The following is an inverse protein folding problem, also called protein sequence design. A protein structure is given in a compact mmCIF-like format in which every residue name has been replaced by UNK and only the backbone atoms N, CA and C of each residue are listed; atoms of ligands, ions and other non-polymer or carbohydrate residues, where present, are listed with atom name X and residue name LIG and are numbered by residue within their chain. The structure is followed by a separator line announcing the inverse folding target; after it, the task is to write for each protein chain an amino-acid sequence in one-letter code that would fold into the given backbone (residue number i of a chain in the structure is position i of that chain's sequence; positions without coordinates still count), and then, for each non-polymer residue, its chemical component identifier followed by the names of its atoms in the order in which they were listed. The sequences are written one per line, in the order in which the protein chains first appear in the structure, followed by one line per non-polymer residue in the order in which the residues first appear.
data_IF_967578010988
#
_entry.id   IF_967578010988
#
_cell.length_a   1.000
_cell.length_b   1.000
_cell.length_c   1.000
_cell.angle_alpha   90.00
_cell.angle_beta   90.00
_cell.angle_gamma   90.00
#
_symmetry.space_group_name_H-M   'P 1'
#
loop_
_entity.id
_entity.type
_entity.pdbx_description
1 polymer ?
#
# COMPACT_ATOMS: atom_id res chain seq x y z
N UNK A 1 -0.06 -0.37 -22.15
CA UNK A 1 -0.67 0.55 -21.17
C UNK A 1 -0.02 1.89 -21.33
N UNK A 2 0.13 3.67 -21.63
CA UNK A 2 0.70 4.40 -20.70
C UNK A 2 -0.17 4.71 -19.71
N UNK A 3 1.04 4.24 -18.64
CA UNK A 3 0.63 4.90 -17.13
C UNK A 3 0.55 5.69 -16.71
N UNK A 4 -0.83 6.84 -16.65
CA UNK A 4 -0.53 8.08 -16.59
C UNK A 4 0.06 8.23 -14.59
N UNK A 5 0.67 8.99 -14.68
CA UNK A 5 1.35 9.59 -13.81
C UNK A 5 0.50 9.60 -12.63
N UNK A 6 0.69 9.53 -11.54
CA UNK A 6 -0.45 9.64 -10.13
C UNK A 6 0.47 10.74 -9.60
N UNK A 7 0.29 11.53 -8.46
CA UNK A 7 0.86 12.24 -7.34
C UNK A 7 -0.04 11.64 -6.07
N UNK A 8 0.41 10.87 -5.84
CA UNK A 8 -0.41 10.53 -4.31
C UNK A 8 -0.04 10.33 -3.40
N UNK A 9 -0.98 11.67 -2.50
CA UNK A 9 -1.26 11.80 -0.86
C UNK A 9 -1.40 10.07 -0.46
N UNK A 10 -0.61 9.73 0.61
CA UNK A 10 -0.82 7.88 1.14
C UNK A 10 -1.20 9.05 2.58
N UNK A 11 -2.44 8.58 2.81
CA UNK A 11 -2.94 9.06 4.40
C UNK A 11 -3.38 7.69 5.24
N UNK A 12 -3.68 7.67 6.43
CA UNK A 12 -3.62 6.54 7.22
C UNK A 12 -4.89 6.53 7.67
N UNK A 13 -6.08 6.00 7.86
CA UNK A 13 -7.42 5.98 8.27
C UNK A 13 -7.19 5.27 9.69
N UNK A 14 -7.38 5.51 10.62
CA UNK A 14 -6.96 4.51 12.04
C UNK A 14 -8.20 4.69 12.75
N UNK A 15 -8.80 3.09 13.32
CA UNK A 15 -9.52 2.63 14.25
C UNK A 15 -9.10 3.23 15.42
N UNK A 16 -8.25 3.29 15.91
CA UNK A 16 -7.74 4.10 17.41
C UNK A 16 -7.50 5.47 17.03
N UNK A 17 -7.84 6.15 17.98
CA UNK A 17 -7.95 7.62 18.01
C UNK A 17 -6.95 8.35 18.33
N UNK A 18 -6.14 7.75 19.31
CA UNK A 18 -4.26 8.32 19.35
C UNK A 18 -3.62 8.20 18.40
N UNK A 19 -4.01 6.87 17.09
CA UNK A 19 -2.91 7.14 15.24
C UNK A 19 -3.43 7.90 14.38
N UNK A 20 -2.80 8.34 13.44
CA UNK A 20 -3.15 8.33 11.81
C UNK A 20 -3.58 9.81 11.88
N UNK A 21 -4.25 9.70 10.57
CA UNK A 21 -4.44 10.93 10.12
C UNK A 21 -6.05 11.46 10.28
N UNK A 22 -6.58 10.89 9.90
CA UNK A 22 -8.29 10.53 9.84
C UNK A 22 -8.69 9.50 10.69
N UNK A 23 -10.12 9.65 11.31
CA UNK A 23 -10.67 8.50 12.20
C UNK A 23 -11.95 8.14 11.38
N UNK A 24 -11.99 9.21 10.21
CA UNK A 24 -13.56 8.31 9.28
C UNK A 24 -13.00 8.65 8.12
N UNK A 25 -14.23 8.87 7.27
CA UNK A 25 -14.00 9.00 5.95
C UNK A 25 -14.43 10.15 5.52
N UNK A 26 -15.48 10.95 6.67
CA UNK A 26 -15.66 12.01 6.36
C UNK A 26 -14.71 13.12 6.85
N UNK A 27 -14.08 12.77 7.60
CA UNK A 27 -13.12 13.59 8.31
C UNK A 27 -11.71 13.84 6.72
N UNK A 28 -11.52 12.74 6.52
CA UNK A 28 -10.90 12.75 5.21
C UNK A 28 -11.39 13.59 3.74
N UNK A 29 -12.57 13.38 3.91
CA UNK A 29 -13.71 14.00 2.55
C UNK A 29 -13.30 16.17 3.37
N UNK A 30 -13.24 15.82 4.30
CA UNK A 30 -13.46 17.52 4.42
C UNK A 30 -12.00 18.28 4.47
N UNK A 31 -11.02 17.09 4.08
CA UNK A 31 -9.84 17.34 3.89
C UNK A 31 -9.21 17.18 2.45
N UNK A 32 -10.26 17.05 1.48
CA UNK A 32 -9.67 16.86 -0.05
C UNK A 32 -8.92 18.22 -0.59
N UNK A 33 -9.81 19.26 -0.30
CA UNK A 33 -8.96 20.55 -0.84
C UNK A 33 -7.75 20.94 -0.16
N UNK A 34 -7.08 20.28 0.78
CA UNK A 34 -5.95 20.42 1.20
C UNK A 34 -5.14 19.66 0.39
N UNK A 35 -5.45 18.37 0.21
CA UNK A 35 -4.59 17.56 0.09
C UNK A 35 -4.15 17.57 -1.68
N UNK A 36 -5.17 18.44 -2.63
CA UNK A 36 -5.81 19.26 -4.20
C UNK A 36 -4.50 20.27 -3.69
N UNK A 37 -4.85 21.30 -2.96
CA UNK A 37 -3.87 22.48 -3.15
C UNK A 37 -2.71 21.77 -3.27
N UNK A 38 -2.39 21.00 -2.67
CA UNK A 38 -0.53 20.62 -2.85
C UNK A 38 -0.50 20.09 -3.94
N UNK A 39 -1.57 19.59 -4.95
CA UNK A 39 -1.18 19.22 -6.62
C UNK A 39 -1.45 17.38 -6.59
N UNK A 40 -1.73 16.69 -5.61
CA UNK A 40 -1.78 15.48 -5.50
C UNK A 40 -3.49 15.17 -6.69
N UNK A 41 -3.37 14.15 -7.08
CA UNK A 41 -3.82 13.32 -7.99
C UNK A 41 -4.49 12.21 -7.41
N UNK A 42 -3.95 11.58 -6.40
CA UNK A 42 -5.07 10.40 -6.22
C UNK A 42 -4.95 10.46 -4.54
N UNK A 43 -5.42 9.73 -3.71
CA UNK A 43 -5.47 9.33 -2.36
C UNK A 43 -5.56 8.32 -1.94
N UNK A 44 -4.45 7.56 -1.49
CA UNK A 44 -3.91 5.98 -0.76
C UNK A 44 -4.59 5.92 0.51
N UNK A 45 -5.21 5.11 0.83
CA UNK A 45 -5.29 4.77 2.13
C UNK A 45 -5.16 3.37 2.59
N UNK A 46 -4.74 3.13 4.02
CA UNK A 46 -4.79 1.80 4.28
C UNK A 46 -6.25 1.01 4.45
N UNK A 47 -6.51 -0.65 4.07
CA UNK A 47 -7.73 -1.01 4.01
C UNK A 47 -8.42 -0.52 4.64
N UNK A 48 -9.88 -0.01 3.92
CA UNK A 48 -11.00 0.54 4.69
C UNK A 48 -12.16 -1.13 4.86
N UNK A 49 -11.94 -1.72 4.86
CA UNK A 49 -12.63 -3.33 5.25
C UNK A 49 -13.06 -3.02 6.84
N UNK A 50 -14.03 -4.24 7.00
CA UNK A 50 -14.53 -4.30 8.29
C UNK A 50 -13.47 -5.14 8.43
N UNK A 51 -12.71 -4.74 9.84
CA UNK A 51 -11.67 -5.79 10.05
C UNK A 51 -11.83 -5.83 11.88
N UNK A 52 -11.13 -7.31 12.27
CA UNK A 52 -10.56 -7.61 13.61
C UNK A 52 -9.73 -6.42 14.46
N UNK A 53 -8.67 -5.96 13.53
CA UNK A 53 -7.64 -5.07 14.73
C UNK A 53 -8.19 -3.57 14.80
N UNK A 54 -7.73 -3.26 15.57
CA UNK A 54 -8.34 -2.27 16.21
C UNK A 54 -7.24 -0.51 15.94
N UNK A 55 -6.84 -0.84 14.47
CA UNK A 55 -5.92 0.28 13.87
C UNK A 55 -5.74 0.34 12.47
N UNK A 56 -5.14 -1.02 12.03
CA UNK A 56 -4.57 -0.93 10.31
C UNK A 56 -5.15 -0.79 9.20
N UNK A 57 -6.38 -2.21 10.13
CA UNK A 57 -7.47 -2.81 8.62
C UNK A 57 -7.12 -3.95 8.00
N UNK A 58 -5.71 -4.54 8.06
CA UNK A 58 -5.19 -5.84 8.01
C UNK A 58 -5.64 -7.27 7.75
N UNK A 59 -6.76 -7.33 9.53
CA UNK A 59 -6.96 -8.29 9.77
C UNK A 59 -9.11 -8.73 9.40
N UNK A 60 -8.87 -8.08 7.84
CA UNK A 60 -10.19 -8.17 7.15
C UNK A 60 -11.07 -9.16 7.62
N UNK A 61 -12.44 -8.80 8.33
CA UNK A 61 -13.15 -9.73 8.29
C UNK A 61 -14.44 -9.90 7.13
N UNK A 62 -14.64 -8.67 6.56
CA UNK A 62 -15.57 -8.50 5.43
C UNK A 62 -15.17 -7.49 4.57
N UNK A 63 -14.82 -8.09 3.40
CA UNK A 63 -14.73 -7.71 1.89
C UNK A 63 -15.45 -6.85 1.33
N UNK A 64 -17.04 -6.78 1.81
CA UNK A 64 -18.14 -6.35 1.26
C UNK A 64 -18.54 -4.86 2.17
N UNK A 65 -17.97 -4.15 2.84
CA UNK A 65 -18.34 -3.77 3.86
C UNK A 65 -17.00 -2.67 4.20
N UNK A 66 -17.30 -1.16 4.36
CA UNK A 66 -16.54 -0.39 5.31
C UNK A 66 -16.80 -0.49 6.49
N UNK A 67 -15.69 -0.42 7.02
CA UNK A 67 -15.41 -0.75 8.30
C UNK A 67 -16.63 0.69 9.45
N UNK A 68 -17.23 0.37 10.27
CA UNK A 68 -18.05 0.85 10.94
C UNK A 68 -17.89 1.89 12.10
N UNK A 69 -15.82 1.62 12.41
CA UNK A 69 -15.45 2.45 12.95
C UNK A 69 -15.29 3.91 12.16
N UNK A 70 -14.86 3.18 10.82
CA UNK A 70 -14.48 4.36 9.89
C UNK A 70 -15.83 5.22 9.19
N UNK A 71 -16.67 4.41 8.87
CA UNK A 71 -17.76 5.02 8.28
C UNK A 71 -18.69 4.17 7.97
N UNK A 72 -19.51 4.98 7.02
CA UNK A 72 -20.33 3.30 5.94
C UNK A 72 -19.98 3.24 4.35
N UNK A 73 -20.70 2.41 3.76
CA UNK A 73 -20.62 2.78 2.38
C UNK A 73 -21.26 3.45 2.04
N UNK A 74 -22.09 4.33 2.19
CA UNK A 74 -22.84 5.66 1.93
C UNK A 74 -21.36 6.84 1.98
N UNK A 75 -20.72 6.95 3.38
CA UNK A 75 -19.83 7.71 3.04
C UNK A 75 -18.44 7.26 2.45
N UNK A 76 -18.22 6.47 1.92
CA UNK A 76 -17.85 5.81 1.03
C UNK A 76 -17.65 6.14 -0.71
N UNK A 77 -18.88 5.88 -0.99
CA UNK A 77 -19.57 6.82 -2.36
C UNK A 77 -19.76 8.19 -2.36
N UNK A 78 -19.72 8.71 -0.79
CA UNK A 78 -19.83 10.40 -0.86
C UNK A 78 -18.22 10.49 -1.27
N UNK A 79 -17.38 10.01 -0.53
CA UNK A 79 -15.60 9.97 -0.68
C UNK A 79 -15.46 10.00 -2.49
N UNK A 80 -16.58 8.73 -2.93
CA UNK A 80 -15.31 8.94 -4.36
C UNK A 80 -16.25 10.33 -5.43
N UNK A 81 -17.44 10.33 -5.03
CA UNK A 81 -17.97 11.26 -6.11
C UNK A 81 -17.53 12.49 -5.52
N UNK A 82 -16.70 12.72 -4.31
CA UNK A 82 -16.11 14.16 -3.95
C UNK A 82 -14.34 14.42 -4.64
N UNK A 83 -14.22 13.05 -4.64
CA UNK A 83 -12.82 12.81 -5.47
C UNK A 83 -12.84 13.00 -6.80
N UNK A 84 -14.03 12.38 -7.87
CA UNK A 84 -14.42 12.66 -8.94
C UNK A 84 -14.61 14.11 -9.42
N UNK A 85 -15.09 15.14 -8.48
CA UNK A 85 -15.71 16.78 -8.98
C UNK A 85 -14.09 17.37 -8.65
N UNK A 86 -12.85 17.12 -8.62
CA UNK A 86 -11.87 17.22 -8.08
C UNK A 86 -10.70 16.91 -9.41
N UNK A 87 -11.24 15.76 -10.37
CA UNK A 87 -10.51 15.29 -10.85
C UNK A 87 -9.09 14.06 -10.11
N UNK A 88 -9.91 13.75 -9.20
CA UNK A 88 -8.34 12.76 -7.69
C UNK A 88 -9.49 11.33 -8.08
N UNK A 89 -8.22 10.53 -7.97
CA UNK A 89 -8.54 9.16 -8.35
C UNK A 89 -8.37 8.68 -6.27
N UNK A 90 -9.16 7.59 -6.13
CA UNK A 90 -8.67 7.37 -5.17
C UNK A 90 -8.12 5.64 -5.24
N UNK A 91 -7.06 5.22 -4.65
CA UNK A 91 -6.83 4.05 -4.79
C UNK A 91 -6.56 3.38 -3.68
N UNK A 92 -7.32 2.11 -3.55
CA UNK A 92 -7.78 1.16 -2.71
C UNK A 92 -6.64 0.16 -2.38
N UNK A 93 -6.32 0.54 -0.87
CA UNK A 93 -5.55 -1.10 -0.49
C UNK A 93 -6.24 -2.00 0.01
N UNK A 94 -5.47 -3.45 -0.60
CA UNK A 94 -6.74 -4.72 -0.23
C UNK A 94 -5.77 -5.71 -0.21
N UNK A 95 -5.99 -6.76 0.92
CA UNK A 95 -5.06 -7.68 1.04
C UNK A 95 -6.08 -9.17 0.28
N UNK A 96 -5.33 -9.56 -1.00
CA UNK A 96 -6.25 -10.03 -1.85
C UNK A 96 -5.26 -11.57 -1.82
N UNK A 97 -4.39 -11.67 -0.10
CA UNK A 97 -3.66 -13.04 -0.39
C UNK A 97 -3.86 -13.62 1.07
N UNK A 98 -4.75 -12.68 1.90
CA UNK A 98 -5.09 -13.35 3.60
C UNK A 98 -6.19 -12.58 4.08
N UNK A 99 -6.45 -13.00 5.26
CA UNK A 99 -8.02 -12.26 5.71
C UNK A 99 -7.85 -13.00 7.22
N UNK A 100 -8.85 -12.49 7.76
CA UNK A 100 -8.68 -12.32 9.48
C UNK A 100 -9.18 -14.22 9.76
N UNK A 101 -8.70 -15.02 10.23
CA UNK A 101 -9.68 -16.38 11.73
C UNK A 101 -10.74 -15.60 11.41
N UNK A 102 -11.32 -14.18 11.83
CA UNK A 102 -12.87 -14.20 12.42
C UNK A 102 -13.87 -14.18 11.33
N UNK A 103 -13.16 -14.03 10.23
CA UNK A 103 -14.01 -13.94 8.80
C UNK A 103 -15.03 -15.36 8.61
N UNK A 104 -16.03 -14.69 8.11
CA UNK A 104 -17.07 -16.08 7.18
C UNK A 104 -16.30 -17.29 6.63
N UNK A 105 -15.21 -16.58 5.46
CA UNK A 105 -14.30 -17.54 4.75
C UNK A 105 -14.14 -18.74 5.98
N UNK A 106 -13.47 -18.45 7.25
CA UNK A 106 -12.37 -19.23 8.10
C UNK A 106 -13.42 -19.92 8.78
N UNK A 107 -14.43 -19.24 9.38
CA UNK A 107 -15.93 -20.58 9.85
C UNK A 107 -16.12 -21.43 8.97
N UNK A 108 -16.27 -21.30 7.66
CA UNK A 108 -16.95 -22.28 6.44
C UNK A 108 -16.00 -23.06 6.11
N UNK A 109 -14.26 -22.66 6.49
CA UNK A 109 -13.22 -23.89 6.28
C UNK A 109 -13.11 -24.51 7.48
N UNK A 110 -13.66 -24.15 8.88
CA UNK A 110 -13.44 -24.80 9.85
C UNK A 110 -14.17 -26.16 9.73
N UNK A 111 -15.48 -25.77 9.20
CA UNK A 111 -16.54 -26.53 8.85
C UNK A 111 -16.78 -27.73 7.88
N UNK A 112 -15.30 -27.35 6.66
CA UNK A 112 -14.95 -28.48 5.59
C UNK A 112 -16.26 -27.92 4.82
N UNK A 113 -16.51 -26.58 4.63
CA UNK A 113 -17.66 -25.97 3.40
C UNK A 113 -16.82 -25.51 2.42
N UNK A 114 -15.53 -24.86 2.63
CA UNK A 114 -14.51 -24.45 1.49
C UNK A 114 -13.49 -24.95 1.81
N UNK A 115 -12.46 -24.68 0.76
CA UNK A 115 -10.99 -24.55 0.18
C UNK A 115 -10.22 -23.61 0.32
N UNK A 116 -11.01 -22.50 1.63
CA UNK A 116 -10.06 -20.83 0.82
C UNK A 116 -9.02 -20.76 2.03
N UNK A 117 -8.42 -21.75 2.64
CA UNK A 117 -6.99 -21.32 3.40
C UNK A 117 -6.54 -23.09 2.97
N UNK A 118 -5.40 -22.92 3.84
CA UNK A 118 -4.35 -24.24 3.56
C UNK A 118 -3.84 -24.68 5.02
N UNK A 119 -4.30 -25.81 5.29
CA UNK A 119 -4.12 -26.65 6.62
C UNK A 119 -3.46 -28.00 6.11
N UNK A 120 -2.12 -28.29 7.01
CA UNK A 120 -1.40 -29.48 7.12
C UNK A 120 -1.44 -30.06 7.83
N UNK A 121 -1.52 -31.58 8.01
CA UNK A 121 -1.46 -32.56 9.40
C UNK A 121 0.27 -32.35 9.61
N UNK A 122 1.44 -32.18 8.77
CA UNK A 122 2.56 -32.20 9.06
C UNK A 122 2.71 -31.14 8.13
N UNK A 123 3.58 -29.77 8.36
CA UNK A 123 4.76 -29.33 7.37
C UNK A 123 5.61 -29.90 6.80
N UNK A 124 5.71 -30.31 5.54
CA UNK A 124 6.59 -30.81 4.97
C UNK A 124 7.87 -30.46 5.20
N UNK A 125 8.90 -30.89 5.59
CA UNK A 125 10.65 -30.86 6.00
C UNK A 125 10.51 -29.87 4.81
N UNK A 126 11.09 -28.29 4.74
CA UNK A 126 11.37 -27.78 4.10
C UNK A 126 11.89 -26.22 4.38
N UNK A 127 12.09 -25.40 3.32
CA UNK A 127 12.28 -23.90 3.49
C UNK A 127 11.63 -23.44 4.30
N UNK A 128 10.49 -23.89 4.03
CA UNK A 128 9.31 -22.82 4.93
C UNK A 128 10.43 -22.60 6.51
N UNK A 129 10.66 -23.64 7.12
CA UNK A 129 11.04 -23.37 8.40
C UNK A 129 12.52 -23.20 8.38
N UNK A 130 13.23 -22.99 7.67
CA UNK A 130 14.41 -22.21 7.18
C UNK A 130 14.09 -20.37 7.11
N UNK A 131 13.03 -20.02 6.56
CA UNK A 131 12.72 -18.50 6.48
C UNK A 131 11.91 -18.03 7.48
N UNK A 132 12.76 -17.09 7.84
CA UNK A 132 12.12 -16.53 9.57
C UNK A 132 11.15 -16.47 9.80
N UNK A 133 10.83 -17.52 10.71
CA UNK A 133 9.42 -17.93 11.60
C UNK A 133 9.09 -18.58 10.64
N UNK A 134 8.80 -19.94 10.54
CA UNK A 134 7.49 -20.66 10.14
C UNK A 134 6.24 -19.98 9.55
N UNK A 135 6.44 -20.31 7.85
CA UNK A 135 5.11 -19.25 7.59
C UNK A 135 3.79 -20.68 8.02
N UNK A 136 4.08 -21.26 8.81
CA UNK A 136 3.10 -22.39 9.24
C UNK A 136 2.78 -21.99 10.96
N UNK A 137 1.40 -21.98 11.50
CA UNK A 137 1.29 -21.97 12.95
C UNK A 137 0.41 -22.95 13.62
N UNK A 138 0.30 -24.14 14.23
CA UNK A 138 -0.36 -25.00 14.76
C UNK A 138 -1.70 -24.39 15.24
N UNK A 139 -2.84 -24.96 14.97
CA UNK A 139 -4.05 -24.07 15.34
C UNK A 139 -4.55 -25.58 15.99
N UNK A 140 -4.40 -24.83 17.26
CA UNK A 140 -5.95 -26.04 18.38
C UNK A 140 -7.11 -26.75 17.76
N UNK A 141 -7.58 -25.18 17.26
CA UNK A 141 -8.97 -25.97 17.32
C UNK A 141 -9.39 -26.48 15.42
N UNK A 142 -8.39 -26.60 14.75
CA UNK A 142 -8.08 -27.32 13.35
C UNK A 142 -7.47 -28.71 13.76
N UNK A 143 -6.54 -29.11 14.83
CA UNK A 143 -5.33 -29.79 14.94
C UNK A 143 -4.76 -29.87 13.39
N UNK A 144 -4.29 -28.73 12.85
CA UNK A 144 -3.23 -28.90 11.59
C UNK A 144 -2.13 -27.72 11.90
N UNK A 145 -1.48 -27.59 11.20
CA UNK A 145 -0.59 -26.80 10.68
C UNK A 145 -1.25 -25.23 9.32
N UNK A 146 -1.60 -24.47 10.05
CA UNK A 146 -2.48 -23.72 9.15
C UNK A 146 -1.50 -22.96 8.00
N UNK A 147 -1.06 -22.00 7.20
CA UNK A 147 -0.59 -21.15 6.46
C UNK A 147 -0.81 -19.80 6.67
N UNK A 148 0.10 -19.01 7.63
CA UNK A 148 -0.02 -17.89 8.25
C UNK A 148 1.00 -17.25 8.18
N UNK A 149 1.44 -16.62 7.76
CA UNK A 149 3.19 -15.52 7.12
C UNK A 149 3.04 -14.43 8.06
N UNK A 150 1.32 -14.26 8.24
CA UNK A 150 1.51 -12.87 9.23
C UNK A 150 0.84 -13.27 10.64
N UNK A 151 0.99 -14.85 10.95
CA UNK A 151 0.63 -15.15 12.21
C UNK A 151 -1.03 -16.00 12.14
N UNK A 152 -0.97 -16.62 13.38
CA UNK A 152 -2.12 -17.33 12.90
C UNK A 152 -3.85 -17.04 12.54
N UNK A 153 -3.75 -15.35 13.67
CA UNK A 153 -4.82 -14.60 13.43
C UNK A 153 -5.45 -13.82 11.89
N UNK A 154 -4.08 -14.00 10.97
CA UNK A 154 -3.94 -14.07 9.48
C UNK A 154 -3.92 -14.87 8.49
N UNK A 155 -5.11 -15.96 8.36
CA UNK A 155 -4.32 -16.99 7.32
C UNK A 155 -4.35 -16.51 6.22
N UNK A 156 -3.25 -17.40 5.38
CA UNK A 156 -2.94 -17.19 3.93
C UNK A 156 -4.34 -17.48 3.33
N UNK A 157 -4.88 -17.24 2.14
CA UNK A 157 -5.99 -17.32 1.06
C UNK A 157 -5.00 -18.53 0.28
N UNK A 158 -6.09 -19.77 0.24
CA UNK A 158 -5.05 -20.91 -1.19
C UNK A 158 -5.52 -19.93 -2.63
N UNK A 159 -4.79 -19.37 -2.88
CA UNK A 159 -4.61 -18.67 -4.33
C UNK A 159 -4.94 -19.70 -5.14
N UNK A 160 -4.21 -20.89 -5.23
CA UNK A 160 -4.58 -21.47 -6.24
C UNK A 160 -5.86 -22.22 -6.23
N UNK A 161 -6.78 -22.11 -5.11
CA UNK A 161 -7.97 -22.50 -5.45
C UNK A 161 -8.93 -21.48 -5.97
N UNK A 162 -9.92 -22.13 -7.22
CA UNK A 162 -10.84 -21.44 -7.97
C UNK A 162 -12.04 -21.21 -7.56
N UNK A 163 -12.22 -21.15 -6.17
CA UNK A 163 -13.26 -20.83 -5.12
C UNK A 163 -12.71 -19.56 -4.31
N UNK A 164 -11.61 -19.27 -4.79
CA UNK A 164 -10.93 -18.05 -3.87
C UNK A 164 -10.98 -17.22 -5.34
N UNK A 165 -10.45 -17.55 -6.35
CA UNK A 165 -10.26 -16.91 -7.66
C UNK A 165 -11.45 -16.06 -7.58
N UNK A 166 -12.35 -16.86 -7.71
CA UNK A 166 -13.92 -16.45 -8.04
C UNK A 166 -14.08 -15.50 -7.08
N UNK A 167 -13.50 -15.77 -5.99
CA UNK A 167 -14.37 -14.60 -5.12
C UNK A 167 -13.47 -13.29 -5.00
N UNK A 168 -11.93 -13.71 -4.97
CA UNK A 168 -11.62 -12.10 -5.32
C UNK A 168 -11.98 -11.50 -6.64
N UNK A 169 -12.41 -12.18 -7.58
CA UNK A 169 -12.57 -11.70 -8.94
C UNK A 169 -14.25 -10.83 -8.26
N UNK A 170 -15.05 -11.86 -7.64
CA UNK A 170 -15.91 -10.55 -7.11
C UNK A 170 -15.60 -9.39 -5.98
N UNK A 171 -14.33 -9.87 -5.27
CA UNK A 171 -14.61 -8.86 -4.77
C UNK A 171 -14.17 -7.43 -5.22
N UNK A 172 -13.13 -7.57 -6.18
CA UNK A 172 -12.24 -6.56 -7.33
C UNK A 172 -13.90 -6.12 -8.41
N UNK A 173 -14.60 -6.85 -8.61
CA UNK A 173 -15.74 -6.46 -9.05
C UNK A 173 -16.76 -5.59 -8.85
N UNK A 174 -17.05 -5.66 -7.44
CA UNK A 174 -17.97 -5.27 -6.45
C UNK A 174 -17.77 -3.50 -6.27
N UNK A 175 -16.06 -3.78 -5.74
CA UNK A 175 -15.52 -2.20 -5.41
C UNK A 175 -14.88 -1.26 -6.44
N UNK A 176 -14.58 -1.90 -7.52
CA UNK A 176 -13.70 -1.07 -8.25
C UNK A 176 -14.73 -0.43 -9.67
N UNK A 177 -16.21 -1.35 -9.64
CA UNK A 177 -16.99 -0.56 -10.65
C UNK A 177 -18.01 0.23 -9.83
N UNK A 178 -17.94 0.58 -9.08
CA UNK A 178 -18.42 1.80 -7.99
C UNK A 178 -17.90 2.89 -8.85
N UNK A 179 -16.20 3.40 -9.56
CA UNK A 179 -15.83 4.46 -10.17
C UNK A 179 -14.77 4.24 -10.66
N UNK A 180 -15.08 3.16 -11.91
CA UNK A 180 -14.11 2.29 -12.54
C UNK A 180 -13.02 3.27 -13.21
N UNK A 181 -13.02 4.86 -13.63
CA UNK A 181 -12.19 5.58 -13.83
C UNK A 181 -11.66 6.85 -12.75
N UNK A 182 -11.76 6.20 -11.66
CA UNK A 182 -10.95 7.13 -10.46
C UNK A 182 -11.11 6.05 -9.49
N UNK A 183 -11.04 4.88 -9.58
CA UNK A 183 -10.34 3.99 -8.68
C UNK A 183 -9.15 2.79 -9.49
N UNK A 184 -7.87 3.07 -8.43
CA UNK A 184 -6.82 1.80 -8.75
C UNK A 184 -6.38 1.31 -7.63
N UNK A 185 -5.46 0.40 -7.14
CA UNK A 185 -4.90 -1.04 -6.21
C UNK A 185 -4.11 -0.60 -5.95
N UNK A 186 -3.63 -0.72 -4.64
CA UNK A 186 -2.50 -0.92 -3.93
C UNK A 186 -2.88 -2.63 -3.25
N UNK A 187 -1.83 -3.53 -3.80
CA UNK A 187 -1.91 -4.61 -3.86
C UNK A 187 -1.09 -5.03 -2.78
N UNK A 188 -1.86 -5.60 -1.04
CA UNK A 188 -0.71 -5.26 0.11
C UNK A 188 -0.37 -7.12 0.30
N UNK A 189 1.27 -6.70 0.20
CA UNK A 189 1.92 -8.24 0.36
C UNK A 189 1.96 -9.18 -0.63
N UNK A 190 1.72 -8.61 -1.97
CA UNK A 190 1.37 -9.15 -3.17
C UNK A 190 2.68 -10.23 -2.99
N UNK A 191 3.81 -10.11 -3.13
CA UNK A 191 4.54 -11.34 -3.12
C UNK A 191 4.33 -12.41 -2.36
N UNK A 192 3.75 -11.98 -0.91
CA UNK A 192 3.18 -13.23 -0.01
C UNK A 192 2.38 -14.34 -0.43
N UNK A 193 1.31 -13.97 -1.96
CA UNK A 193 0.65 -14.95 -2.53
C UNK A 193 1.42 -16.64 -2.97
N UNK A 194 2.76 -16.53 -3.17
CA UNK A 194 3.91 -17.52 -3.51
C UNK A 194 3.54 -18.16 -2.14
N UNK A 195 3.19 -18.35 -1.23
CA UNK A 195 3.58 -18.85 0.44
C UNK A 195 2.35 -19.74 0.19
N UNK A 196 1.13 -19.70 0.07
CA UNK A 196 0.19 -20.48 0.35
C UNK A 196 -0.19 -21.44 -1.33
N UNK A 197 1.08 -21.44 -2.11
CA UNK A 197 0.82 -22.32 -3.43
C UNK A 197 2.39 -23.03 -3.25
N UNK A 198 2.01 -24.31 -3.94
CA UNK A 198 2.87 -25.38 -4.13
C UNK A 198 4.09 -24.75 -5.00
N UNK A 199 5.53 -24.90 -4.86
CA UNK A 199 6.23 -24.05 -5.28
C UNK A 199 6.67 -22.92 -5.34
N UNK A 200 6.22 -22.14 -4.32
CA UNK A 200 6.03 -20.84 -3.78
C UNK A 200 6.06 -19.74 -4.83
N UNK A 201 4.95 -20.31 -6.29
CA UNK A 201 4.82 -19.25 -7.72
C UNK A 201 3.56 -18.64 -7.50
N UNK A 202 3.97 -17.58 -6.92
CA UNK A 202 2.94 -16.12 -6.82
C UNK A 202 2.08 -15.48 -8.06
N UNK A 203 3.42 -15.74 -9.27
CA UNK A 203 2.97 -14.93 -10.48
C UNK A 203 1.58 -15.44 -11.26
N UNK A 204 1.37 -16.60 -11.21
CA UNK A 204 0.01 -16.48 -12.08
C UNK A 204 -0.84 -15.90 -11.27
N UNK A 205 -1.18 -15.89 -10.09
CA UNK A 205 -2.26 -15.16 -9.28
C UNK A 205 -2.10 -13.64 -9.74
N UNK A 206 -0.99 -13.69 -9.73
CA UNK A 206 -0.60 -11.61 -9.96
C UNK A 206 -1.22 -11.96 -11.25
N UNK A 207 -1.41 -12.56 -12.38
CA UNK A 207 -1.66 -12.28 -13.77
C UNK A 207 -3.56 -12.44 -13.82
N UNK A 208 -3.81 -13.36 -12.90
CA UNK A 208 -5.59 -13.51 -12.63
C UNK A 208 -5.95 -11.89 -12.10
N UNK A 209 -5.28 -11.79 -10.97
CA UNK A 209 -5.03 -10.15 -10.65
C UNK A 209 -5.58 -8.96 -11.92
N UNK A 210 -4.84 -9.12 -12.56
CA UNK A 210 -4.38 -8.13 -13.68
C UNK A 210 -5.19 -8.38 -14.61
N UNK A 211 -5.95 -9.39 -14.89
CA UNK A 211 -6.88 -9.71 -15.74
C UNK A 211 -8.31 -9.66 -15.57
N UNK A 212 -8.58 -9.94 -14.36
CA UNK A 212 -10.18 -9.38 -13.88
C UNK A 212 -10.36 -7.72 -13.83
N UNK A 213 -9.29 -7.34 -13.60
CA UNK A 213 -8.57 -5.65 -13.64
C UNK A 213 -9.10 -4.75 -14.84
N UNK A 214 -8.01 -6.26 -15.82
CA UNK A 214 -8.39 -5.14 -16.81
C UNK A 214 -10.08 -5.58 -17.71
N UNK A 215 -10.53 -6.43 -17.26
CA UNK A 215 -11.80 -6.47 -17.62
C UNK A 215 -12.57 -5.71 -17.70
N UNK A 216 -12.60 -5.14 -16.52
CA UNK A 216 -13.26 -3.84 -15.72
C UNK A 216 -13.27 -2.63 -16.18
N UNK A 217 -11.21 -1.99 -15.74
CA UNK A 217 -10.85 -1.58 -17.15
C UNK A 217 -9.38 -0.99 -16.82
N UNK A 218 -8.74 -1.70 -17.84
CA UNK A 218 -7.58 -1.67 -18.31
C UNK A 218 -6.48 -0.42 -18.06
N UNK A 219 -7.65 0.30 -17.66
CA UNK A 219 -6.51 1.81 -17.10
C UNK A 219 -6.30 2.04 -16.03
N UNK A 220 -7.25 1.11 -15.16
CA UNK A 220 -6.90 0.92 -13.39
C UNK A 220 -5.41 0.53 -12.95
N UNK A 221 -4.66 1.30 -12.55
CA UNK A 221 -3.27 0.58 -11.75
C UNK A 221 -3.26 -0.30 -10.69
N UNK A 222 -2.61 -1.36 -10.71
CA UNK A 222 -2.27 -2.05 -9.61
C UNK A 222 -0.50 -1.86 -9.27
N UNK A 223 -0.24 -0.96 -7.85
CA UNK A 223 0.49 -0.66 -7.37
C UNK A 223 0.71 -1.82 -6.33
N UNK A 224 1.19 -2.54 -6.79
CA UNK A 224 1.95 -3.84 -5.78
C UNK A 224 2.93 -3.56 -4.93
N UNK A 225 2.60 -3.97 -3.56
CA UNK A 225 3.83 -4.47 -2.57
C UNK A 225 4.62 -5.12 -2.69
N UNK A 226 5.86 -5.08 -3.02
CA UNK A 226 6.68 -5.97 -3.27
C UNK A 226 7.99 -5.85 -2.75
N UNK A 227 8.08 -5.70 -1.61
CA UNK A 227 9.49 -5.95 -0.70
C UNK A 227 10.84 -5.99 -1.21
N UNK A 228 11.65 -5.32 -1.24
CA UNK A 228 12.87 -5.60 -2.25
C UNK A 228 14.06 -5.55 -0.60
N UNK A 229 13.73 -6.90 -0.44
CA UNK A 229 15.05 -7.20 0.58
C UNK A 229 16.26 -8.42 0.22
N UNK A 230 16.90 -7.93 0.08
CA UNK A 230 18.03 -9.50 -0.38
C UNK A 230 18.47 -10.26 0.42
N UNK A 231 17.73 -10.34 1.74
CA UNK A 231 17.59 -11.45 2.76
C UNK A 231 16.52 -12.55 2.32
N UNK A 232 15.57 -12.33 1.21
CA UNK A 232 14.28 -13.64 0.98
C UNK A 232 15.28 -13.65 -0.46
N UNK A 233 16.36 -14.22 -0.17
CA UNK A 233 17.43 -15.32 -1.51
C UNK A 233 16.10 -16.28 -2.25
N UNK A 234 15.41 -16.56 -0.88
CA UNK A 234 14.76 -18.27 -1.46
C UNK A 234 13.32 -17.51 -2.66
N UNK A 235 12.85 -16.08 -2.76
CA UNK A 235 12.04 -16.42 -3.44
C UNK A 235 12.19 -16.28 -5.22
N UNK A 236 11.15 -17.28 -6.02
CA UNK A 236 11.69 -17.57 -7.00
C UNK A 236 11.82 -16.36 -7.94
N UNK A 237 10.99 -15.30 -7.49
CA UNK A 237 11.14 -14.28 -8.52
C UNK A 237 10.90 -12.82 -7.61
N UNK A 238 12.28 -12.02 -8.08
CA UNK A 238 12.57 -10.81 -7.62
C UNK A 238 11.10 -9.89 -8.11
N UNK A 239 11.15 -8.37 -7.16
CA UNK A 239 10.41 -7.46 -7.14
C UNK A 239 10.12 -7.03 -8.98
N UNK A 240 11.24 -7.57 -9.76
CA UNK A 240 10.76 -6.48 -11.24
C UNK A 240 10.15 -7.72 -12.07
N UNK A 241 9.95 -9.27 -11.81
CA UNK A 241 8.61 -10.11 -12.15
C UNK A 241 7.54 -9.72 -11.66
N UNK A 242 7.03 -9.30 -10.68
CA UNK A 242 5.71 -8.41 -10.22
C UNK A 242 5.35 -7.58 -10.86
N UNK A 243 6.34 -6.20 -11.43
CA UNK A 243 5.90 -5.62 -12.23
C UNK A 243 5.92 -5.33 -13.48
N UNK A 244 6.58 -6.15 -14.06
CA UNK A 244 6.35 -7.05 -15.48
C UNK A 244 4.78 -7.52 -15.58
N UNK A 245 4.19 -7.87 -14.76
CA UNK A 245 2.70 -7.97 -14.46
C UNK A 245 1.53 -7.27 -14.05
N UNK A 246 2.31 -6.96 -13.14
CA UNK A 246 1.43 -5.66 -12.47
C UNK A 246 1.28 -4.30 -13.45
N UNK A 247 2.36 -4.04 -13.73
CA UNK A 247 2.18 -2.71 -14.41
C UNK A 247 2.80 -1.86 -13.94
N UNK A 248 2.92 -1.52 -12.14
CA UNK A 248 3.27 -0.93 -11.65
C UNK A 248 3.66 -1.31 -10.02
N UNK A 249 4.57 -1.20 -9.03
CA UNK A 249 5.21 -1.67 -7.72
C UNK A 249 5.58 -0.16 -7.44
N UNK A 250 5.42 -0.66 -5.86
CA UNK A 250 6.39 0.17 -4.85
C UNK A 250 7.96 0.10 -5.23
N UNK A 251 8.75 0.84 -5.43
CA UNK A 251 10.11 0.74 -5.29
C UNK A 251 10.72 0.67 -4.13
N UNK A 252 10.67 0.24 -3.74
CA UNK A 252 11.50 0.12 -2.31
C UNK A 252 13.07 0.23 -2.36
N UNK A 253 14.08 -0.26 -4.05
CA UNK A 253 15.17 -0.73 -3.77
C UNK A 253 15.37 1.01 -4.33
N UNK A 254 14.66 1.71 -5.12
CA UNK A 254 15.26 2.93 -5.23
C UNK A 254 15.12 3.93 -4.04
N UNK A 255 14.00 4.04 -3.74
CA UNK A 255 13.91 4.63 -2.58
C UNK A 255 14.82 4.98 -1.58
N UNK A 256 15.43 3.52 -1.11
CA UNK A 256 16.42 3.15 0.15
C UNK A 256 17.64 3.84 -0.25
N UNK A 257 17.78 3.58 -2.01
CA UNK A 257 19.22 3.68 -2.44
C UNK A 257 19.96 5.17 -2.36
N UNK A 258 17.83 6.26 -2.57
CA UNK A 258 18.19 7.32 -2.95
C UNK A 258 18.96 7.73 -1.08
N UNK A 259 17.74 7.51 -0.44
CA UNK A 259 18.22 7.94 1.25
C UNK A 259 19.77 7.86 1.40
N UNK A 260 20.28 6.11 1.02
CA UNK A 260 21.96 6.04 1.38
C UNK A 260 22.88 7.29 0.53
N UNK A 261 22.16 7.47 -0.91
CA UNK A 261 23.12 8.58 -1.73
C UNK A 261 23.16 9.44 -1.18
N UNK A 262 22.29 10.06 -0.77
CA UNK A 262 22.06 11.31 0.25
C UNK A 262 22.89 11.37 1.58
N UNK A 263 22.77 10.47 2.34
CA UNK A 263 23.44 10.33 3.70
C UNK A 263 25.21 10.04 2.78
N UNK A 264 25.57 9.43 1.93
CA UNK A 264 26.69 9.63 1.94
C UNK A 264 27.37 11.16 1.50
N UNK A 265 26.41 11.65 1.31
CA UNK A 265 26.79 13.21 0.83
C UNK A 265 27.05 13.47 -0.50
N UNK A 266 26.33 12.59 -1.41
CA UNK A 266 26.08 12.97 -2.68
C UNK A 266 25.70 14.22 -3.17
N UNK A 267 26.14 15.24 -3.89
CA UNK A 267 25.41 16.59 -4.76
C UNK A 267 23.87 15.96 -5.29
N UNK A 268 22.88 16.48 -5.28
CA UNK A 268 21.77 16.22 -6.56
C UNK A 268 22.09 15.85 -7.86
N UNK A 269 23.07 16.92 -8.92
CA UNK A 269 23.44 16.31 -9.74
C UNK A 269 23.71 15.05 -9.59
N UNK A 270 24.51 14.11 -8.85
CA UNK A 270 25.09 12.98 -8.84
C UNK A 270 24.10 11.81 -8.21
N UNK A 271 22.59 12.65 -8.07
CA UNK A 271 21.92 11.46 -7.55
C UNK A 271 21.48 10.94 -8.45
N UNK A 272 20.66 9.29 -8.24
CA UNK A 272 20.13 9.02 -9.66
C UNK A 272 19.26 7.76 -8.77
N UNK A 273 18.38 7.27 -10.25
CA UNK A 273 17.57 6.49 -10.03
C UNK A 273 17.95 5.26 -11.09
N UNK A 274 17.76 4.07 -10.36
CA UNK A 274 18.49 2.86 -11.56
C UNK A 274 17.23 2.17 -11.90
N UNK A 275 17.15 2.11 -13.80
CA UNK A 275 16.55 1.58 -14.12
C UNK A 275 16.19 0.14 -14.20
N UNK A 276 16.28 -0.57 -12.90
CA UNK A 276 15.75 -1.78 -12.75
C UNK A 276 14.36 -2.17 -13.39
N UNK A 277 13.68 -1.52 -13.12
CA UNK A 277 12.13 -1.94 -13.66
C UNK A 277 11.63 -1.48 -15.34
N UNK A 278 11.00 -2.35 -16.05
CA UNK A 278 10.47 -2.16 -17.52
C UNK A 278 9.06 -1.53 -17.75
N UNK A 279 8.21 -1.66 -16.20
CA UNK A 279 6.73 -1.11 -16.09
C UNK A 279 6.87 0.17 -15.21
N UNK A 280 6.11 0.79 -15.54
CA UNK A 280 5.93 2.02 -14.01
C UNK A 280 6.24 1.79 -12.74
N UNK A 281 6.89 2.33 -12.19
CA UNK A 281 7.04 2.26 -10.33
C UNK A 281 6.24 3.37 -9.61
N UNK A 282 5.78 2.98 -8.35
CA UNK A 282 5.68 4.25 -7.61
C UNK A 282 6.91 4.70 -6.35
N UNK A 283 7.73 5.59 -6.92
CA UNK A 283 8.33 5.84 -5.88
C UNK A 283 7.50 6.44 -4.23
N UNK A 284 7.86 6.60 -3.52
CA UNK A 284 7.33 6.90 -2.05
C UNK A 284 8.28 7.70 -0.84
N UNK A 285 7.95 9.07 -0.27
CA UNK A 285 8.30 9.39 1.01
C UNK A 285 8.97 8.38 1.95
N UNK A 286 7.79 7.73 2.12
CA UNK A 286 7.67 6.78 3.30
C UNK A 286 5.93 6.08 3.34
N UNK A 287 6.06 5.34 4.30
CA UNK A 287 4.72 4.77 4.58
C UNK A 287 4.56 3.97 5.88
N UNK A 288 3.51 3.38 6.29
CA UNK A 288 3.08 3.23 8.16
C UNK A 288 3.65 1.90 8.30
N UNK A 289 5.02 1.71 7.35
CA UNK A 289 5.55 0.21 7.51
C UNK A 289 7.33 0.16 7.54
N UNK A 290 7.31 2.03 7.19
CA UNK A 290 8.53 2.37 7.46
C UNK A 290 8.92 3.35 7.65
N UNK A 291 10.18 3.46 8.29
CA UNK A 291 10.43 4.77 9.05
C UNK A 291 10.38 5.92 8.09
N UNK A 292 10.00 7.31 9.05
CA UNK A 292 9.61 8.57 8.04
C UNK A 292 10.95 9.10 7.66
N UNK A 293 10.58 9.81 6.55
CA UNK A 293 11.84 10.13 5.23
C UNK A 293 12.44 11.44 6.39
N UNK A 294 12.35 12.32 7.41
CA UNK A 294 12.81 12.98 8.12
C UNK A 294 13.92 12.33 9.18
N UNK A 295 13.58 10.94 9.71
CA UNK A 295 14.31 10.18 10.77
C UNK A 295 15.54 9.36 9.62
N UNK A 296 14.59 8.90 8.30
CA UNK A 296 16.20 8.00 7.62
C UNK A 296 16.98 9.25 7.33
N UNK A 297 16.86 10.77 7.31
CA UNK A 297 17.67 11.75 6.48
C UNK A 297 18.10 12.30 7.83
N UNK A 298 18.37 11.94 8.95
CA UNK A 298 19.12 12.60 10.19
C UNK A 298 18.28 13.87 10.72
N UNK A 299 16.99 14.06 10.02
CA UNK A 299 15.81 14.70 10.43
C UNK A 299 16.44 16.24 9.85
N UNK A 300 17.56 16.17 8.88
CA UNK A 300 18.17 17.37 8.11
C UNK A 300 17.03 17.65 6.95
N UNK A 301 15.90 18.50 6.78
CA UNK A 301 15.09 19.55 5.78
C UNK A 301 15.93 19.77 5.05
N UNK A 302 17.12 19.68 4.66
CA UNK A 302 17.26 20.44 3.38
C UNK A 302 18.09 19.00 2.45
N UNK A 303 18.27 17.91 3.12
CA UNK A 303 18.51 16.46 2.74
C UNK A 303 17.17 15.36 2.68
N UNK A 304 15.69 16.46 3.21
CA UNK A 304 14.68 15.72 3.17
C UNK A 304 14.20 16.65 1.77
N UNK A 305 14.75 17.62 1.69
CA UNK A 305 14.01 18.56 0.06
C UNK A 305 14.39 18.04 -0.75
N UNK A 306 15.78 17.46 -0.91
CA UNK A 306 16.63 17.09 -1.89
C UNK A 306 16.26 15.72 -2.29
N UNK A 307 16.01 14.69 -0.89
CA UNK A 307 15.48 13.78 -1.65
C UNK A 307 13.75 13.80 -2.60
N UNK A 308 13.24 14.48 -2.00
CA UNK A 308 11.62 15.11 -2.47
C UNK A 308 12.05 15.31 -3.97
N UNK A 309 12.84 16.52 -3.98
CA UNK A 309 12.73 16.48 -5.82
C UNK A 309 13.58 15.84 -6.37
N UNK A 310 14.47 14.60 -5.67
CA UNK A 310 15.16 13.92 -6.70
C UNK A 310 13.56 12.92 -7.08
N UNK A 311 13.34 12.36 -5.95
CA UNK A 311 11.69 11.44 -6.39
C UNK A 311 11.01 11.93 -7.29
N UNK A 312 10.90 13.04 -7.19
CA UNK A 312 10.08 13.69 -8.16
C UNK A 312 10.42 14.29 -9.39
N UNK A 313 11.65 14.85 -10.03
CA UNK A 313 12.16 15.26 -10.92
C UNK A 313 12.89 14.09 -11.77
N UNK A 314 13.73 13.12 -11.11
CA UNK A 314 14.82 12.14 -11.35
C UNK A 314 13.69 11.07 -11.79
N UNK A 315 12.58 10.61 -11.86
CA UNK A 315 11.41 9.94 -12.67
C UNK A 315 10.94 9.84 -13.77
N UNK A 316 10.90 8.62 -14.46
CA UNK A 316 10.36 8.46 -15.34
C UNK A 316 8.56 8.71 -15.35
N UNK A 317 8.29 9.60 -16.68
CA UNK A 317 6.83 10.17 -17.02
C UNK A 317 5.85 9.40 -16.81
N UNK A 318 6.10 8.20 -16.67
CA UNK A 318 4.70 6.81 -16.40
C UNK A 318 4.78 6.45 -14.66
N UNK A 319 6.09 7.02 -13.82
CA UNK A 319 6.38 6.55 -12.83
C UNK A 319 5.41 7.59 -12.26
N UNK A 320 4.69 6.57 -10.38
CA UNK A 320 4.09 7.73 -10.09
C UNK A 320 4.61 7.87 -8.68
N UNK A 321 4.32 9.24 -8.30
CA UNK A 321 5.14 9.80 -6.91
C UNK A 321 3.76 9.03 -5.27
N UNK A 322 4.39 8.74 -4.49
CA UNK A 322 3.74 9.13 -3.00
C UNK A 322 4.27 9.50 -2.12
N UNK A 323 3.26 10.39 -1.55
CA UNK A 323 4.03 11.13 -0.21
C UNK A 323 3.06 10.89 0.66
N UNK A 324 3.64 10.17 2.01
CA UNK A 324 3.12 9.97 3.10
C UNK A 324 2.96 11.07 4.07
N UNK A 325 1.38 11.55 4.71
CA UNK A 325 1.00 12.23 5.04
C UNK A 325 1.97 12.62 6.39
N UNK A 326 1.80 14.13 6.79
CA UNK A 326 2.98 14.01 7.84
C UNK A 326 4.22 14.45 7.38
N UNK A 327 4.65 13.88 6.22
CA UNK A 327 5.98 14.65 5.46
C UNK A 327 5.73 15.84 5.17
N UNK A 328 5.34 16.58 4.87
CA UNK A 328 4.63 17.76 4.44
C UNK A 328 4.89 19.22 5.89
N UNK A 329 5.09 17.85 7.02
CA UNK A 329 4.72 18.82 8.47
C UNK A 329 6.24 18.33 9.27
N UNK A 330 7.53 17.60 8.36
CA UNK A 330 8.47 17.28 9.05
C UNK A 330 8.79 16.70 9.81
N UNK A 331 7.32 15.49 10.02
CA UNK A 331 7.14 14.41 11.16
C UNK A 331 7.78 13.36 11.26
N UNK A 332 8.98 13.38 12.12
CA UNK A 332 9.60 11.86 12.64
C UNK A 332 8.81 10.79 13.16
N UNK A 333 9.91 9.40 12.96
CA UNK A 333 9.37 8.22 13.69
C UNK A 333 10.82 7.14 13.04
N UNK A 334 11.53 6.71 13.90
CA UNK A 334 12.41 5.50 13.23
C UNK A 334 11.73 4.61 13.93
N UNK A 335 11.40 3.85 12.90
CA UNK A 335 11.25 2.04 12.63
C UNK A 335 12.86 1.27 13.36
N UNK A 336 12.54 1.46 14.76
CA UNK A 336 13.77 0.59 14.91
C UNK A 336 13.85 -0.15 16.43
N UNK A 337 13.31 -1.33 16.31
CA UNK A 337 12.84 -2.10 17.50
C UNK A 337 11.71 -1.55 18.39
N UNK A 338 10.87 -0.47 17.68
CA UNK A 338 9.71 0.38 18.23
C UNK A 338 8.48 -0.06 17.82
N UNK A 339 7.59 -0.23 18.81
CA UNK A 339 5.98 -0.05 17.81
C UNK A 339 6.03 0.74 16.68
N UNK A 340 5.13 -0.02 15.53
CA UNK A 340 4.64 1.15 14.26
C UNK A 340 3.53 1.98 14.41
N UNK A 341 3.66 2.18 15.45
CA UNK A 341 2.60 3.42 16.39
C UNK A 341 3.86 4.68 15.78
N UNK A 342 4.92 4.90 16.27
CA UNK A 342 5.94 6.03 15.81
C UNK A 342 6.29 6.58 14.34
N UNK A 343 5.41 5.88 13.17
CA UNK A 343 5.26 6.17 11.89
C UNK A 343 3.65 6.42 11.89
N UNK A 344 3.13 5.83 12.61
CA UNK A 344 1.35 5.95 12.81
C UNK A 344 0.64 7.17 13.53
N UNK A 345 1.69 7.86 13.76
CA UNK A 345 1.23 9.06 14.69
C UNK A 345 0.06 10.18 14.06
N UNK A 346 -0.81 10.62 15.14
CA UNK A 346 -1.82 11.15 15.04
C UNK A 346 -1.68 12.70 14.53
N UNK A 347 -2.20 12.82 13.24
CA UNK A 347 -1.75 14.12 12.58
C UNK A 347 -3.29 15.08 12.43
N UNK A 348 -3.63 15.78 13.24
CA UNK A 348 -4.88 16.23 13.40
C UNK A 348 -4.84 18.08 12.49
N UNK A 349 -6.23 18.23 12.27
CA UNK A 349 -6.26 19.50 11.46
C UNK A 349 -5.82 20.77 12.01
N UNK A 350 -5.83 20.61 13.51
CA UNK A 350 -4.95 21.75 13.87
C UNK A 350 -3.13 21.91 13.46
N UNK A 351 -2.53 20.85 13.06
CA UNK A 351 -0.86 20.10 12.65
C UNK A 351 -1.30 20.90 11.37
N UNK A 352 -2.45 20.76 10.02
CA UNK A 352 -2.57 21.18 9.17
C UNK A 352 -2.53 22.16 9.11
N UNK A 353 -3.69 23.14 9.56
CA UNK A 353 -3.72 24.57 9.82
C UNK A 353 -2.72 25.10 9.84
N UNK A 354 -1.29 24.55 11.25
CA UNK A 354 -0.11 25.40 11.35
C UNK A 354 0.65 25.10 9.98
N UNK A 355 1.07 24.04 9.18
CA UNK A 355 1.93 23.62 8.17
C UNK A 355 1.34 24.65 6.78
N UNK A 356 0.15 25.27 6.57
CA UNK A 356 -0.63 26.31 5.35
C UNK A 356 0.59 27.87 5.88
N UNK A 357 -0.16 28.01 7.65
CA UNK A 357 0.70 29.48 8.00
C UNK A 357 2.04 29.34 7.48
N UNK A 358 2.51 28.65 7.73
CA UNK A 358 4.34 28.64 7.93
C UNK A 358 4.37 28.38 6.38
N UNK A 359 4.94 29.07 5.46
CA UNK A 359 5.08 29.36 4.44
C UNK A 359 6.50 28.94 4.02
N UNK A 360 7.31 28.62 4.82
CA UNK A 360 8.50 27.76 4.84
C UNK A 360 8.32 26.08 5.20
N UNK A 361 7.24 26.02 5.23
CA UNK A 361 6.91 24.71 5.54
C UNK A 361 7.32 23.55 4.08
N UNK A 362 7.67 21.93 4.61
CA UNK A 362 7.12 21.41 3.24
C UNK A 362 5.99 21.49 2.66
N UNK A 363 5.00 22.11 3.09
CA UNK A 363 3.83 21.56 2.52
C UNK A 363 3.96 23.11 1.02
N UNK A 364 4.51 24.36 0.93
CA UNK A 364 4.81 24.62 -0.04
C UNK A 364 5.99 24.19 -0.75
N UNK A 365 6.91 23.46 -0.50
CA UNK A 365 7.86 22.87 -1.16
C UNK A 365 7.35 21.82 -2.27
N UNK A 366 6.25 20.98 -1.52
CA UNK A 366 5.96 19.99 -2.11
C UNK A 366 5.11 20.32 -3.22
N UNK A 367 3.96 21.22 -3.15
CA UNK A 367 3.34 22.02 -3.76
C UNK A 367 3.75 22.60 -5.32
N UNK A 368 5.11 23.32 -4.65
CA UNK A 368 5.47 23.79 -6.09
C UNK A 368 6.46 23.07 -6.95
N UNK A 369 7.35 21.53 -6.02
CA UNK A 369 7.73 20.69 -6.95
C UNK A 369 6.32 19.82 -7.37
N UNK A 370 5.58 19.72 -7.05
CA UNK A 370 4.47 19.18 -7.79
C UNK A 370 4.02 20.02 -8.88
N UNK A 371 3.62 21.04 -9.04
CA UNK A 371 3.21 21.79 -10.08
C UNK A 371 4.22 22.20 -11.23
N UNK A 372 5.77 22.71 -10.60
CA UNK A 372 7.13 22.11 -11.66
C UNK A 372 7.06 21.01 -12.45
N UNK A 373 6.73 20.15 -11.98
CA UNK A 373 6.83 18.80 -12.53
C UNK A 373 5.87 18.24 -13.69
N UNK A 374 4.51 18.77 -13.32
CA UNK A 374 3.38 18.77 -14.12
C UNK A 374 3.59 19.79 -15.10
N UNK A 375 4.21 20.81 -14.77
CA UNK A 375 4.04 22.07 -16.06
C UNK A 375 5.15 20.99 -16.94
N UNK A 376 6.31 20.77 -16.44
CA UNK A 376 7.06 19.94 -17.27
C UNK A 376 7.12 18.83 -18.39
N UNK A 377 5.98 18.64 -17.38
CA UNK A 377 5.74 16.55 -18.29
C UNK A 377 4.24 17.34 -19.44
N UNK A 378 3.60 18.36 -19.41
CA UNK A 378 2.41 18.72 -20.24
C UNK A 378 1.02 18.22 -19.46
N UNK A 379 0.81 17.75 -17.92
CA UNK A 379 -0.17 17.37 -17.09
C UNK A 379 -0.07 18.50 -16.80
N UNK A 380 -2.18 18.44 -17.18
CA UNK A 380 -2.99 19.55 -16.19
C UNK A 380 -3.38 19.43 -15.47
#
# INVERSE_FOLDING_TARGET
MNNKRLYIYHTFLSRDPKLGQFHRIKDLINQLDYIQEMGFTAVLTNPIFESADDSHGYHCINFYRVDPRLGTMEDFDNLLRELEKRDMSFIMDITLNHCSDQSYYFKDFKEGKNDFFVAKQYPENDRATNIRNSIYEWREDLKKWLVAPFGGMIPALNVSSPNVKNEVKNILNFWLKKSPNHMHIRGDAIFHNSWAVDNFDGLPYCRFIRDVVNQINPEIQIIGEVWYDLTYHDLKYTPVEYNKILGNTFDFYNVFSLVNQIREGKRYEDLYIDPIYKKSVSLFSCNHDCSRIASMLDNDREKVKMFLKAMIEKTRDEDSISIYYGTENDMEGLLWNCSDTVVRQNYDILDMAKVIQDKNSLFYYIKDLIKKDKERRGIK
#
